data_IF_722031166218
#
_entry.id   IF_722031166218
#
_cell.length_a   1.000
_cell.length_b   1.000
_cell.length_c   1.000
_cell.angle_alpha   90.00
_cell.angle_beta   90.00
_cell.angle_gamma   90.00
#
_symmetry.space_group_name_H-M   'P 1'
#
loop_
_entity.id
_entity.type
_entity.pdbx_description
1 polymer ?
#
# COMPACT_ATOMS: atom_id res chain seq x y z
N UNK A 1 5.94 5.49 -2.19
CA UNK A 1 4.96 6.28 -1.83
C UNK A 1 5.57 6.39 0.02
N UNK A 2 5.18 7.84 0.26
CA UNK A 2 5.61 7.99 1.51
C UNK A 2 4.23 7.24 2.70
N UNK A 3 4.78 7.13 3.95
CA UNK A 3 3.61 6.87 4.77
C UNK A 3 2.12 7.92 4.67
N UNK A 4 2.25 9.01 4.50
CA UNK A 4 1.63 10.11 4.39
C UNK A 4 0.43 10.11 3.32
N UNK A 5 1.40 9.95 2.13
CA UNK A 5 0.73 9.33 1.06
C UNK A 5 -0.18 7.82 0.66
N UNK A 6 0.84 6.80 1.60
CA UNK A 6 -0.23 5.62 1.63
C UNK A 6 -1.44 6.02 2.67
N UNK A 7 -1.21 6.33 3.64
CA UNK A 7 -2.64 6.75 4.72
C UNK A 7 -3.56 7.60 3.53
N UNK A 8 -3.07 8.62 3.24
CA UNK A 8 -4.12 9.35 1.99
C UNK A 8 -4.99 8.40 1.02
N UNK A 9 -3.93 7.65 0.46
CA UNK A 9 -4.88 6.08 -0.53
C UNK A 9 -5.37 5.37 -0.28
N UNK A 10 -5.12 4.97 1.18
CA UNK A 10 -6.42 4.00 2.14
C UNK A 10 -7.06 5.35 2.30
N UNK A 11 -7.75 6.23 2.56
CA UNK A 11 -8.56 7.48 3.17
C UNK A 11 -9.02 7.86 1.72
N UNK A 12 -8.46 8.19 0.66
CA UNK A 12 -9.35 8.47 -0.77
C UNK A 12 -9.96 6.56 -1.17
N UNK A 13 -9.42 5.70 -1.10
CA UNK A 13 -9.46 4.55 -1.85
C UNK A 13 -9.32 4.91 -3.42
N UNK A 14 -8.00 5.11 -3.64
CA UNK A 14 -7.38 5.94 -4.59
C UNK A 14 -6.90 4.35 -5.34
N UNK A 15 -7.08 4.39 -6.62
CA UNK A 15 -5.71 2.97 -7.01
C UNK A 15 -4.29 2.94 -6.79
N UNK A 16 -3.85 1.89 -6.87
CA UNK A 16 -2.27 2.13 -6.39
C UNK A 16 -1.38 0.80 -7.33
N UNK A 17 -0.76 1.10 -7.90
CA UNK A 17 0.59 0.09 -8.76
C UNK A 17 1.36 -0.52 -7.35
N UNK A 18 1.52 -1.63 -7.74
CA UNK A 18 3.21 -2.52 -7.36
C UNK A 18 3.15 -3.77 -8.06
N UNK A 19 4.54 -3.84 -8.43
CA UNK A 19 5.38 -4.52 -9.50
C UNK A 19 4.55 -4.14 -10.68
N UNK A 20 4.41 -3.50 -11.75
CA UNK A 20 3.40 -3.40 -12.67
C UNK A 20 1.93 -3.95 -12.22
N UNK A 21 1.33 -4.18 -11.42
CA UNK A 21 -0.08 -4.32 -11.63
C UNK A 21 -1.02 -3.92 -10.80
N UNK A 22 -1.68 -2.92 -10.88
CA UNK A 22 -2.97 -2.04 -10.58
C UNK A 22 -4.25 -2.71 -9.81
N UNK A 23 -3.79 -2.57 -8.16
CA UNK A 23 -4.89 -2.86 -7.31
C UNK A 23 -5.62 -1.69 -7.07
N UNK A 24 -6.61 -2.04 -6.56
CA UNK A 24 -8.00 -1.29 -6.71
C UNK A 24 -8.43 -0.13 -5.64
N UNK A 25 -7.76 -0.55 -4.46
CA UNK A 25 -7.31 0.26 -2.95
C UNK A 25 -6.03 -0.10 -2.08
N UNK A 26 -6.04 0.61 -1.33
CA UNK A 26 -5.15 -0.23 -0.34
C UNK A 26 -6.17 -0.10 0.63
N UNK A 27 -6.30 -1.45 2.04
CA UNK A 27 -7.61 -1.72 2.50
C UNK A 27 -6.90 -1.79 3.77
N UNK A 28 -5.79 -1.95 4.03
CA UNK A 28 -5.02 -1.66 5.12
C UNK A 28 -3.55 -1.08 5.33
N UNK A 29 -3.08 0.42 6.61
CA UNK A 29 -1.82 0.20 6.54
C UNK A 29 -1.63 -0.39 7.57
N UNK A 30 -0.49 -1.14 8.10
CA UNK A 30 -0.06 -2.06 8.45
C UNK A 30 1.43 -1.84 9.24
N UNK A 31 1.72 -1.11 10.35
CA UNK A 31 3.01 -1.26 11.15
C UNK A 31 3.49 -2.20 11.97
N UNK A 32 4.64 -2.70 11.79
CA UNK A 32 5.48 -3.62 11.78
C UNK A 32 6.93 -2.93 12.49
N UNK A 33 7.33 -3.41 13.80
CA UNK A 33 8.89 -3.51 14.31
C UNK A 33 9.66 -4.16 12.98
N UNK A 34 10.87 -3.25 12.58
CA UNK A 34 12.04 -3.95 12.11
C UNK A 34 12.34 -5.02 12.95
N UNK A 35 12.67 -6.40 11.78
CA UNK A 35 13.49 -7.17 12.76
C UNK A 35 14.75 -6.97 13.77
N UNK A 36 15.15 -5.75 13.60
CA UNK A 36 16.32 -5.36 14.81
C UNK A 36 15.30 -4.58 16.23
N UNK A 37 14.31 -4.27 15.90
CA UNK A 37 13.24 -3.73 16.88
C UNK A 37 14.03 -2.38 17.08
N UNK A 38 14.35 -1.69 15.70
CA UNK A 38 15.42 0.17 15.91
C UNK A 38 14.57 0.38 15.81
N UNK A 39 13.31 0.20 14.77
CA UNK A 39 12.34 1.22 13.95
C UNK A 39 11.38 0.67 13.36
N UNK A 40 10.12 1.03 12.80
CA UNK A 40 8.95 0.91 12.09
C UNK A 40 8.87 0.50 10.44
N UNK A 41 8.42 -0.34 10.09
CA UNK A 41 8.28 -0.91 8.85
C UNK A 41 7.14 -0.40 8.40
N UNK A 42 6.52 0.67 7.29
CA UNK A 42 5.17 0.73 6.83
C UNK A 42 4.92 0.10 5.41
N UNK A 43 3.72 -1.07 5.96
CA UNK A 43 3.34 -1.76 4.80
C UNK A 43 1.70 -1.14 4.37
N UNK A 44 1.28 -1.83 3.33
CA UNK A 44 -0.10 -1.47 2.43
C UNK A 44 -0.25 -2.40 2.28
N UNK A 45 -2.02 -3.08 2.73
CA UNK A 45 -2.30 -4.27 2.26
C UNK A 45 -3.22 -3.43 0.78
N UNK A 46 -2.46 -4.24 -0.11
CA UNK A 46 -3.77 -3.95 -1.49
C UNK A 46 -4.49 -4.57 -1.93
N UNK A 47 -5.98 -4.66 -2.47
CA UNK A 47 -6.82 -5.22 -3.00
C UNK A 47 -6.97 -5.47 -4.55
N UNK A 48 -6.24 -6.65 -4.84
CA UNK A 48 -7.49 -7.08 -6.56
C UNK A 48 -8.23 -6.43 -7.10
N UNK A 49 -8.07 -5.90 -8.27
CA UNK A 49 -9.02 -5.57 -9.48
C UNK A 49 -10.78 -6.92 -8.96
N UNK A 50 -10.52 -7.97 -8.61
CA UNK A 50 -11.23 -8.97 -8.18
C UNK A 50 -12.17 -8.76 -7.21
N UNK A 51 -11.77 -8.22 -6.26
CA UNK A 51 -11.87 -8.42 -4.31
C UNK A 51 -11.34 -9.82 -4.05
N UNK A 52 -10.40 -10.64 -4.22
CA UNK A 52 -9.78 -11.74 -4.50
C UNK A 52 -8.83 -12.21 -3.39
N UNK A 53 -7.81 -11.22 -3.83
CA UNK A 53 -6.05 -11.48 -3.05
C UNK A 53 -5.90 -10.27 -2.72
N UNK A 54 -5.50 -10.43 -1.88
CA UNK A 54 -4.41 -9.27 -0.74
C UNK A 54 -3.34 -9.16 -0.75
N UNK A 55 -2.38 -8.56 -1.45
CA UNK A 55 -0.70 -7.98 -1.29
C UNK A 55 -0.42 -7.15 -0.33
N UNK A 56 0.20 -8.03 0.59
CA UNK A 56 1.85 -6.97 1.71
C UNK A 56 2.64 -6.42 0.85
N UNK A 57 2.79 -5.14 0.62
CA UNK A 57 4.02 -4.31 0.12
C UNK A 57 4.52 -3.11 1.20
N UNK A 58 5.62 -3.00 1.28
CA UNK A 58 5.68 -2.12 1.59
C UNK A 58 5.96 -0.36 1.44
N UNK A 59 5.37 0.47 1.92
CA UNK A 59 4.98 1.55 1.74
C UNK A 59 5.85 2.39 0.03
N UNK A 60 7.34 2.44 0.42
CA UNK A 60 8.26 2.79 -0.78
C UNK A 60 8.02 2.17 -1.83
N UNK A 61 7.66 0.80 -2.00
CA UNK A 61 7.72 0.39 -3.20
C UNK A 61 5.87 0.35 -3.73
N UNK A 62 5.04 1.13 -3.27
CA UNK A 62 3.80 1.33 -3.63
C UNK A 62 3.24 3.03 -4.56
N UNK A 63 3.14 2.64 -5.99
CA UNK A 63 2.83 4.03 -6.44
C UNK A 63 1.67 4.41 -6.32
N UNK A 64 1.33 5.89 -6.66
CA UNK A 64 0.01 5.77 -7.05
C UNK A 64 -0.40 5.90 -8.37
N UNK A 65 -1.35 5.31 -8.73
CA UNK A 65 -1.78 5.82 -10.06
C UNK A 65 -2.17 7.25 -10.61
N UNK A 66 -2.21 7.41 -10.95
CA UNK A 66 -2.60 9.06 -11.47
C UNK A 66 -3.46 8.52 -12.59
N UNK A 67 -4.41 9.23 -12.39
CA UNK A 67 -5.88 8.86 -13.30
C UNK A 67 -5.20 9.77 -14.65
N UNK A 68 -5.52 8.49 -15.74
CA UNK A 68 -5.56 9.27 -17.05
C UNK A 68 -6.43 10.42 -17.23
#
# INVERSE_FOLDING_TARGET
MTTADLKRAFIDECPVRYNGITYQRVTAVIYRKTPDKTGLLVQGELLDKNGRAVMIAAAERIEVEEPK
#
